data_IF_802803168002
#
_entry.id   IF_802803168002
#
_cell.length_a   1.000
_cell.length_b   1.000
_cell.length_c   1.000
_cell.angle_alpha   90.00
_cell.angle_beta   90.00
_cell.angle_gamma   90.00
#
_symmetry.space_group_name_H-M   'P 1'
#
loop_
_entity.id
_entity.type
_entity.pdbx_description
1 polymer ?
#
# COMPACT_ATOMS: atom_id res chain seq x y z
N UNK A 1 -23.27 -17.34 -17.24
CA UNK A 1 -23.40 -17.83 -16.36
C UNK A 1 -23.60 -17.42 -14.93
N UNK A 2 -24.48 -17.69 -14.14
CA UNK A 2 -24.65 -16.73 -12.88
C UNK A 2 -23.80 -16.75 -12.14
N UNK A 3 -23.44 -15.66 -11.21
CA UNK A 3 -22.55 -15.98 -10.00
C UNK A 3 -22.58 -16.88 -9.48
N UNK A 4 -23.69 -17.17 -8.70
CA UNK A 4 -24.02 -18.03 -7.51
C UNK A 4 -23.27 -19.70 -7.92
N UNK A 5 -23.60 -19.89 -9.52
CA UNK A 5 -22.92 -21.42 -10.11
C UNK A 5 -21.71 -21.14 -9.53
N UNK A 6 -20.47 -19.79 -9.73
CA UNK A 6 -19.58 -19.79 -10.11
C UNK A 6 -19.00 -20.16 -8.10
N UNK A 7 -19.64 -18.92 -7.52
CA UNK A 7 -19.13 -19.30 -5.90
C UNK A 7 -19.76 -20.80 -5.16
N UNK A 8 -20.49 -21.50 -5.95
CA UNK A 8 -20.91 -23.20 -5.36
C UNK A 8 -19.64 -23.94 -6.14
N UNK A 9 -19.31 -23.17 -7.34
CA UNK A 9 -18.47 -24.17 -8.14
C UNK A 9 -16.92 -24.21 -7.03
N UNK A 10 -16.54 -23.24 -6.58
CA UNK A 10 -15.47 -22.57 -5.80
C UNK A 10 -15.25 -23.43 -4.15
N UNK A 11 -16.22 -23.79 -4.19
CA UNK A 11 -17.25 -24.27 -2.59
C UNK A 11 -17.16 -22.97 -1.63
N UNK A 12 -17.82 -22.30 -2.16
CA UNK A 12 -18.59 -20.21 -1.49
C UNK A 12 -19.70 -20.60 -1.30
N UNK A 13 -19.98 -21.37 -1.60
CA UNK A 13 -22.24 -21.32 -1.36
C UNK A 13 -22.57 -21.60 -0.10
N UNK A 14 -22.08 -21.13 0.90
CA UNK A 14 -22.59 -21.22 2.14
C UNK A 14 -22.40 -19.81 2.95
N UNK A 15 -23.18 -18.87 3.54
CA UNK A 15 -22.55 -17.68 4.38
C UNK A 15 -22.43 -18.00 5.70
N UNK A 16 -21.64 -17.37 6.66
CA UNK A 16 -21.55 -17.42 7.91
C UNK A 16 -22.59 -17.21 8.46
N UNK A 17 -23.75 -15.86 8.02
CA UNK A 17 -24.86 -15.72 8.32
C UNK A 17 -25.61 -15.92 7.22
N UNK A 18 -26.95 -16.22 8.08
CA UNK A 18 -28.38 -16.46 7.59
C UNK A 18 -28.88 -14.84 7.05
N UNK A 19 -29.69 -14.91 6.05
CA UNK A 19 -29.97 -13.68 5.48
C UNK A 19 -30.04 -13.49 4.08
N UNK A 20 -30.99 -12.69 3.49
CA UNK A 20 -30.59 -12.00 2.41
C UNK A 20 -29.28 -10.63 2.37
N UNK A 21 -28.76 -10.86 1.24
CA UNK A 21 -27.84 -9.93 1.26
C UNK A 21 -28.33 -8.76 1.04
N UNK A 22 -27.26 -7.39 1.06
CA UNK A 22 -27.98 -6.04 0.82
C UNK A 22 -27.91 -5.76 -0.24
N UNK A 23 -27.11 -6.45 -1.38
CA UNK A 23 -26.94 -5.92 -2.86
C UNK A 23 -25.81 -4.83 -2.89
N UNK A 24 -26.19 -3.90 -3.68
CA UNK A 24 -24.80 -2.63 -4.32
C UNK A 24 -23.91 -3.17 -4.84
N UNK A 25 -23.14 -2.41 -6.08
CA UNK A 25 -21.85 -2.47 -6.29
C UNK A 25 -20.64 -1.69 -5.61
N UNK A 26 -20.23 -2.74 -5.43
CA UNK A 26 -18.53 -1.96 -5.20
C UNK A 26 -17.57 -1.60 -5.89
N UNK A 27 -16.51 -0.27 -5.25
CA UNK A 27 -15.61 0.11 -6.13
C UNK A 27 -15.78 0.74 -7.53
N UNK A 28 -16.98 1.67 -7.64
CA UNK A 28 -17.75 2.46 -8.46
C UNK A 28 -16.68 3.20 -8.85
N UNK A 29 -16.35 4.69 -7.80
CA UNK A 29 -15.42 4.76 -7.75
C UNK A 29 -14.31 4.69 -6.92
N UNK A 30 -13.06 5.37 -7.40
CA UNK A 30 -11.86 4.84 -6.47
C UNK A 30 -11.86 5.00 -5.37
N UNK A 31 -12.44 6.20 -4.54
CA UNK A 31 -12.99 6.71 -2.82
C UNK A 31 -13.43 5.80 -2.49
N UNK A 32 -14.37 5.12 -2.98
CA UNK A 32 -15.22 4.39 -2.50
C UNK A 32 -14.59 3.38 -1.71
N UNK A 33 -13.04 3.44 -1.93
CA UNK A 33 -12.38 1.82 -1.38
C UNK A 33 -11.24 2.87 -0.76
N UNK A 34 -11.08 2.21 0.98
CA UNK A 34 -10.15 2.79 1.16
C UNK A 34 -9.07 1.70 2.17
N UNK A 35 -7.76 1.76 2.00
CA UNK A 35 -6.86 0.90 2.71
C UNK A 35 -5.94 1.69 3.53
N UNK A 36 -6.08 1.55 4.56
CA UNK A 36 -4.62 1.77 5.16
C UNK A 36 -4.18 0.57 5.95
N UNK A 37 -2.79 1.04 5.85
CA UNK A 37 -2.11 -0.04 6.46
C UNK A 37 -1.89 0.01 7.77
N UNK A 38 -1.96 -0.83 9.05
CA UNK A 38 -1.46 -0.94 10.26
C UNK A 38 -0.48 -1.47 10.40
N UNK A 39 0.87 -0.83 10.43
CA UNK A 39 1.99 -1.34 10.96
C UNK A 39 2.48 -0.44 11.53
N UNK A 40 3.47 -0.70 12.81
CA UNK A 40 4.35 0.03 13.37
C UNK A 40 5.49 0.87 13.01
N UNK A 41 5.61 1.78 13.23
CA UNK A 41 6.48 2.92 12.68
C UNK A 41 7.69 2.42 13.37
N UNK A 42 9.29 1.52 12.46
CA UNK A 42 10.04 1.41 12.43
C UNK A 42 10.52 2.51 14.02
N UNK A 43 11.55 2.30 14.92
CA UNK A 43 12.84 3.39 15.46
C UNK A 43 13.36 4.17 14.44
N UNK A 44 12.91 5.28 14.53
CA UNK A 44 13.04 6.50 14.33
C UNK A 44 14.97 6.85 14.50
N UNK A 45 15.84 7.67 13.96
CA UNK A 45 17.21 8.46 14.60
C UNK A 45 17.57 8.89 13.45
N UNK A 46 17.69 10.01 13.21
CA UNK A 46 18.31 11.40 12.63
C UNK A 46 18.99 10.55 11.76
N UNK A 47 20.42 9.63 12.17
CA UNK A 47 21.80 9.45 11.72
C UNK A 47 21.16 8.56 10.35
N UNK A 48 20.12 7.53 10.66
CA UNK A 48 18.91 6.41 9.99
C UNK A 48 19.97 6.48 8.83
N UNK A 49 19.86 5.19 7.59
CA UNK A 49 20.48 5.26 6.78
C UNK A 49 19.36 4.89 5.93
N UNK A 50 18.08 4.59 6.10
CA UNK A 50 17.15 4.50 5.16
C UNK A 50 15.65 6.13 5.58
N UNK A 51 15.24 6.79 4.77
CA UNK A 51 14.04 7.09 4.98
C UNK A 51 12.54 6.96 5.29
N UNK A 52 12.36 6.34 6.01
CA UNK A 52 10.56 6.47 6.37
C UNK A 52 9.33 7.18 5.65
N UNK A 53 8.67 6.90 4.94
CA UNK A 53 7.57 7.24 4.73
C UNK A 53 6.09 6.95 4.42
N UNK A 54 5.29 7.55 4.83
CA UNK A 54 3.91 7.38 4.77
C UNK A 54 3.55 7.42 3.31
N UNK A 55 3.06 6.32 2.41
CA UNK A 55 2.68 6.82 1.11
C UNK A 55 1.31 6.99 1.24
N UNK A 56 0.62 7.67 0.55
CA UNK A 56 -0.98 8.04 0.00
C UNK A 56 -1.30 7.32 -1.41
N UNK A 57 -1.62 6.73 -2.08
CA UNK A 57 -1.63 6.68 -3.19
C UNK A 57 -2.87 5.99 -3.81
N UNK A 58 -3.58 6.68 -4.68
CA UNK A 58 -4.69 7.00 -5.55
C UNK A 58 -4.66 5.84 -7.34
N UNK A 59 -5.33 5.08 -6.98
CA UNK A 59 -5.81 4.28 -8.34
C UNK A 59 -4.30 3.92 -8.71
N UNK A 60 -2.88 3.51 -7.79
CA UNK A 60 -1.60 3.11 -8.35
C UNK A 60 -2.16 1.36 -7.86
N UNK A 61 -1.02 0.64 -8.81
CA UNK A 61 -0.91 -0.63 -8.50
C UNK A 61 0.43 -0.12 -7.90
N UNK A 62 0.83 -0.74 -6.57
CA UNK A 62 2.43 -0.45 -5.93
C UNK A 62 3.46 -0.65 -6.54
N UNK A 63 3.64 -2.02 -7.60
CA UNK A 63 4.89 -2.33 -8.29
C UNK A 63 5.22 -1.20 -8.80
N UNK A 64 4.07 -0.59 -9.51
CA UNK A 64 4.57 0.42 -10.70
C UNK A 64 4.57 1.86 -10.08
N UNK A 65 4.24 1.95 -8.69
CA UNK A 65 4.49 3.31 -8.24
C UNK A 65 5.56 3.42 -7.94
N UNK A 66 6.02 1.93 -7.19
CA UNK A 66 7.65 1.66 -6.21
C UNK A 66 8.55 1.78 -7.71
N UNK A 67 8.73 1.58 -9.20
CA UNK A 67 9.27 1.70 -9.71
C UNK A 67 9.60 2.73 -10.51
N UNK A 68 8.15 4.07 -9.93
CA UNK A 68 8.12 5.11 -10.68
C UNK A 68 9.41 6.04 -9.45
N UNK A 69 8.84 5.54 -8.13
CA UNK A 69 9.51 6.17 -7.32
C UNK A 69 11.24 6.03 -7.40
N UNK A 70 11.86 4.83 -7.55
CA UNK A 70 12.83 4.51 -7.60
C UNK A 70 13.80 5.29 -8.64
N UNK A 71 12.84 5.50 -9.71
CA UNK A 71 13.55 6.49 -11.23
C UNK A 71 13.97 7.90 -10.48
N UNK A 72 12.70 8.54 -9.80
CA UNK A 72 12.55 9.66 -9.33
C UNK A 72 13.60 9.91 -8.31
N UNK A 73 14.11 8.99 -7.66
CA UNK A 73 15.35 8.79 -6.29
C UNK A 73 16.76 8.67 -7.15
N UNK A 74 16.34 7.87 -8.47
CA UNK A 74 17.81 7.74 -8.96
C UNK A 74 18.25 6.54 -8.63
N UNK A 75 17.75 5.75 -7.72
CA UNK A 75 18.23 4.51 -7.30
C UNK A 75 17.54 3.20 -7.97
N UNK A 76 18.01 2.16 -7.89
CA UNK A 76 17.35 0.75 -7.96
C UNK A 76 16.11 -0.03 -7.13
N UNK A 77 15.39 -0.33 -7.99
CA UNK A 77 13.60 -0.72 -7.14
C UNK A 77 14.25 -1.56 -6.17
N UNK A 78 15.05 -2.62 -5.77
CA UNK A 78 15.58 -3.12 -4.49
C UNK A 78 15.82 -2.30 -3.77
N UNK A 79 15.86 -1.18 -3.68
CA UNK A 79 16.52 -0.25 -2.63
C UNK A 79 14.86 0.39 -1.66
N UNK A 80 13.89 -0.21 -2.47
CA UNK A 80 12.34 0.58 -1.89
C UNK A 80 11.99 -0.54 -1.20
N UNK A 81 11.38 -0.77 0.36
CA UNK A 81 10.74 -1.67 1.28
C UNK A 81 9.60 -1.58 1.43
N UNK A 82 8.80 -2.30 1.48
CA UNK A 82 7.20 -2.23 1.47
C UNK A 82 6.80 -3.74 1.68
N UNK A 83 5.35 -3.50 2.77
CA UNK A 83 5.22 -4.42 3.99
C UNK A 83 4.21 -5.81 3.10
N UNK A 84 3.82 -4.87 1.91
CA UNK A 84 2.66 -6.23 1.24
C UNK A 84 2.41 -4.68 -0.01
N UNK A 85 1.69 -5.67 -0.93
CA UNK A 85 0.41 -5.43 -2.10
C UNK A 85 -0.55 -4.39 -1.32
N UNK A 86 -1.25 -3.44 -2.35
CA UNK A 86 -2.50 -2.97 -2.03
C UNK A 86 -3.50 -2.97 -3.03
N UNK A 87 -4.75 -3.31 -3.19
CA UNK A 87 -5.23 -2.66 -4.27
C UNK A 87 -5.05 -1.75 -5.04
N UNK A 88 -5.09 -1.96 -6.18
CA UNK A 88 -4.91 -0.83 -7.34
C UNK A 88 -5.92 -0.28 -7.28
N UNK A 89 -7.39 -0.54 -7.30
CA UNK A 89 -8.63 1.15 -7.66
C UNK A 89 -8.92 1.01 -6.47
N UNK A 90 -8.37 1.60 -5.63
CA UNK A 90 -8.54 1.96 -3.86
C UNK A 90 -8.00 3.52 -3.70
N UNK A 91 -8.04 4.58 -2.44
CA UNK A 91 -6.96 5.05 -2.00
C UNK A 91 -6.54 4.17 -1.32
N UNK A 92 -5.24 3.91 -0.94
CA UNK A 92 -4.40 2.95 -0.12
C UNK A 92 -3.11 4.19 0.85
N UNK A 93 -3.34 3.68 1.77
CA UNK A 93 -2.21 4.25 2.67
C UNK A 93 -1.09 3.15 3.15
N UNK A 94 0.29 3.61 2.96
CA UNK A 94 1.23 2.14 3.20
C UNK A 94 2.48 3.08 3.33
N UNK A 95 3.14 2.18 4.51
CA UNK A 95 4.66 2.48 5.23
C UNK A 95 5.07 1.84 3.95
N UNK A 96 6.54 2.73 3.66
CA UNK A 96 7.30 2.40 3.19
C UNK A 96 8.75 2.89 3.59
N UNK A 97 9.84 2.24 3.22
CA UNK A 97 11.18 2.05 3.59
C UNK A 97 12.01 2.69 2.46
N UNK A 98 13.02 3.17 2.43
CA UNK A 98 13.61 3.63 1.31
C UNK A 98 15.16 4.05 1.66
N UNK A 99 15.59 3.27 0.45
CA UNK A 99 17.28 3.59 1.07
C UNK A 99 18.03 4.54 -0.16
N UNK A 100 17.26 6.06 0.27
CA UNK A 100 17.93 7.41 -0.66
C UNK A 100 17.88 8.00 0.74
N UNK A 101 18.55 9.17 0.70
CA UNK A 101 18.53 10.90 1.49
C UNK A 101 17.42 10.94 1.59
N UNK A 102 16.79 11.76 2.67
CA UNK A 102 15.82 12.34 2.84
C UNK A 102 15.80 13.50 2.02
N UNK A 103 15.88 14.19 1.99
CA UNK A 103 16.58 15.63 1.23
C UNK A 103 15.48 14.97 -0.70
N UNK A 104 16.15 13.85 -0.90
CA UNK A 104 15.51 13.33 -2.28
C UNK A 104 15.06 12.69 -2.34
N UNK A 105 13.99 11.88 -1.57
CA UNK A 105 12.86 11.55 -1.45
C UNK A 105 11.94 12.72 -1.31
N UNK A 106 12.29 13.97 -0.20
CA UNK A 106 10.82 15.04 -0.10
C UNK A 106 11.38 15.52 -1.85
N UNK A 107 12.00 15.71 -2.61
CA UNK A 107 12.25 16.49 -3.64
C UNK A 107 10.95 15.17 -5.12
N UNK A 108 10.37 13.90 -4.43
CA UNK A 108 9.61 13.95 -5.51
C UNK A 108 8.85 14.02 -5.84
N UNK A 109 7.72 13.90 -7.09
CA UNK A 109 6.30 14.60 -7.13
C UNK A 109 6.04 13.76 -8.38
N UNK A 110 5.27 12.63 -7.94
CA UNK A 110 4.02 12.04 -8.09
C UNK A 110 3.05 11.96 -8.68
N UNK A 111 1.94 11.89 -9.48
CA UNK A 111 0.77 12.03 -9.77
C UNK A 111 -0.21 11.50 -8.75
N UNK A 112 -1.05 11.78 -8.50
CA UNK A 112 -2.23 10.57 -7.58
C UNK A 112 -1.16 9.83 -6.41
N UNK A 113 -0.54 10.58 -5.93
CA UNK A 113 0.03 9.86 -4.78
C UNK A 113 0.64 11.79 -3.66
N UNK A 114 0.50 11.14 -2.31
CA UNK A 114 1.38 11.88 -1.22
C UNK A 114 2.49 11.24 -0.31
N UNK A 115 3.65 11.08 -0.24
CA UNK A 115 4.92 11.00 0.14
C UNK A 115 5.27 11.83 1.71
N UNK A 116 4.80 11.49 2.56
CA UNK A 116 4.95 12.38 4.12
C UNK A 116 5.88 11.34 4.46
N UNK A 117 6.80 12.05 4.81
CA UNK A 117 8.26 11.81 5.55
C UNK A 117 8.07 11.64 6.77
N UNK A 118 8.26 10.89 7.47
CA UNK A 118 8.24 10.76 9.10
C UNK A 118 9.54 10.61 9.49
N UNK A 119 10.23 10.42 8.58
CA UNK A 119 12.07 10.35 9.50
C UNK A 119 12.50 9.53 9.05
N UNK A 120 14.09 9.11 9.50
CA UNK A 120 15.09 8.33 9.48
C UNK A 120 15.37 7.35 10.28
N UNK A 121 15.63 6.19 9.52
CA UNK A 121 15.74 4.73 10.66
C UNK A 121 17.10 3.40 9.81
N UNK A 122 17.35 2.81 10.85
CA UNK A 122 18.31 1.94 9.96
C UNK A 122 17.80 0.73 9.81
N UNK A 123 16.32 0.53 10.31
CA UNK A 123 15.82 -0.70 9.99
C UNK A 123 14.55 -0.84 8.54
N UNK A 124 15.10 -1.66 8.07
CA UNK A 124 13.96 -2.26 6.98
C UNK A 124 12.61 -2.57 7.39
N UNK A 125 12.06 -2.70 6.13
CA UNK A 125 9.99 -3.52 6.09
C UNK A 125 10.66 -4.54 5.35
N UNK A 126 10.20 -6.09 6.09
CA UNK A 126 10.01 -7.08 5.48
C UNK A 126 8.65 -7.26 4.98
N UNK A 127 8.47 -8.12 4.56
CA UNK A 127 7.29 -9.16 3.39
C UNK A 127 6.54 -8.97 4.97
N UNK A 128 5.11 -8.96 5.13
CA UNK A 128 4.48 -9.77 6.41
C UNK A 128 4.92 -8.76 7.50
N UNK A 129 5.13 -7.60 7.66
CA UNK A 129 5.93 -6.71 8.92
C UNK A 129 4.58 -6.00 8.98
N UNK A 130 3.56 -6.28 8.76
CA UNK A 130 2.17 -5.30 8.91
C UNK A 130 0.88 -6.35 9.59
N UNK A 131 0.48 -5.56 10.97
CA UNK A 131 -0.34 -6.03 11.44
C UNK A 131 -1.96 -6.46 11.15
N UNK A 132 -2.17 -5.40 9.71
CA UNK A 132 -3.35 -5.62 9.06
C UNK A 132 -3.55 -4.64 8.16
N UNK A 133 -4.89 -4.25 7.77
CA UNK A 133 -5.14 -3.28 7.13
C UNK A 133 -6.89 -3.06 7.57
N UNK A 134 -7.04 -1.64 7.55
CA UNK A 134 -8.09 -0.76 7.87
C UNK A 134 -8.94 0.01 6.75
#
# INVERSE_FOLDING_TARGET
MDNKSIEEYLGFGSGAVEGLGIGGILKVRVEDFRVEEVSPIPALDPKGRFTVVRATLENWETNRFLKRLSRACGINRNRIFASGLKDKRAITTQLLVIDAPRKKVESVDIPDSTLEVLGRTHQKIGMSDHDGNR
#
